data_IF_182945084848
#
_entry.id   IF_182945084848
#
_cell.length_a   1.000
_cell.length_b   1.000
_cell.length_c   1.000
_cell.angle_alpha   90.00
_cell.angle_beta   90.00
_cell.angle_gamma   90.00
#
_symmetry.space_group_name_H-M   'P 1'
#
loop_
_entity.id
_entity.type
_entity.pdbx_description
1 polymer ?
#
# COMPACT_ATOMS: atom_id res chain seq x y z
N UNK A 1 10.21 9.54 6.84
CA UNK A 1 9.30 8.75 7.89
C UNK A 1 7.94 9.32 8.35
N UNK A 2 7.27 8.70 8.53
CA UNK A 2 5.90 9.19 9.10
C UNK A 2 4.95 7.79 9.87
N UNK A 3 4.08 8.25 10.30
CA UNK A 3 3.46 7.25 11.19
C UNK A 3 1.79 7.16 11.82
N UNK A 4 1.59 6.94 12.21
CA UNK A 4 -0.14 6.93 12.75
C UNK A 4 0.41 6.70 14.57
N UNK A 5 -0.16 7.21 16.11
CA UNK A 5 0.27 6.98 17.36
C UNK A 5 -1.19 6.01 17.57
N UNK A 6 -1.76 5.55 16.68
CA UNK A 6 -2.87 4.38 17.06
C UNK A 6 -3.42 3.40 16.23
N UNK A 7 -2.35 3.03 15.15
CA UNK A 7 -2.97 2.44 14.16
C UNK A 7 -1.37 1.44 14.26
N UNK A 8 -1.79 0.08 14.37
CA UNK A 8 -1.06 -1.34 14.67
C UNK A 8 0.08 -1.49 13.00
N UNK A 9 1.40 -1.45 12.75
CA UNK A 9 1.81 -2.14 11.47
C UNK A 9 1.13 -3.14 10.84
N UNK A 10 0.58 -4.57 11.50
CA UNK A 10 -0.40 -5.08 10.71
C UNK A 10 -1.37 -4.58 10.46
N UNK A 11 -2.02 -4.31 11.17
CA UNK A 11 -3.38 -3.45 10.56
C UNK A 11 -3.19 -2.63 9.54
N UNK A 12 -2.07 -1.77 9.28
CA UNK A 12 -1.94 -0.83 8.32
C UNK A 12 -1.51 -1.66 7.17
N UNK A 13 -0.88 -3.09 7.19
CA UNK A 13 0.03 -3.83 6.27
C UNK A 13 -1.23 -4.60 5.54
N UNK A 14 -2.50 -4.85 6.27
CA UNK A 14 -3.58 -5.62 5.64
C UNK A 14 -4.40 -4.70 5.22
N UNK A 15 -4.73 -3.21 5.57
CA UNK A 15 -5.79 -2.23 4.90
C UNK A 15 -4.97 -1.87 3.58
N UNK A 16 -2.80 -2.00 3.70
CA UNK A 16 -2.98 -1.41 2.35
C UNK A 16 -2.59 -2.36 1.28
N UNK A 17 -2.89 -4.07 1.87
CA UNK A 17 -2.51 -5.17 0.83
C UNK A 17 -4.50 -5.42 0.19
N UNK A 18 -5.16 -4.97 1.40
CA UNK A 18 -6.99 -5.50 0.99
C UNK A 18 -7.28 -4.73 -0.31
N UNK A 19 -7.33 -4.58 -1.45
CA UNK A 19 -7.39 -4.02 -2.56
C UNK A 19 -9.46 -4.06 -2.57
N UNK A 20 -9.78 -4.87 -2.01
CA UNK A 20 -11.19 -5.33 -2.12
C UNK A 20 -11.88 -3.87 -0.77
N UNK A 21 -11.08 -4.09 0.34
CA UNK A 21 -11.35 -2.76 1.29
C UNK A 21 -11.04 -1.34 0.68
N UNK A 22 -10.09 -1.46 -0.15
CA UNK A 22 -9.72 -0.11 -0.51
C UNK A 22 -10.13 0.61 -1.28
N UNK A 23 -11.29 -0.25 -2.46
CA UNK A 23 -12.01 0.28 -3.21
C UNK A 23 -13.44 0.76 -2.26
N UNK A 24 -13.51 0.42 -1.04
CA UNK A 24 -14.85 1.36 -0.26
C UNK A 24 -14.98 2.58 -0.09
N UNK A 25 -13.04 3.23 0.40
CA UNK A 25 -12.77 3.78 0.51
C UNK A 25 -11.70 4.87 0.15
N UNK A 26 -11.22 4.67 -1.02
CA UNK A 26 -10.19 5.13 -1.93
C UNK A 26 -10.91 5.83 -3.04
N UNK A 27 -11.46 6.93 -3.07
CA UNK A 27 -12.34 7.37 -4.03
C UNK A 27 -11.39 7.47 -5.16
N UNK A 28 -10.06 7.44 -5.59
CA UNK A 28 -9.07 7.37 -6.90
C UNK A 28 -9.29 6.19 -7.25
N UNK A 29 -9.10 4.97 -6.62
CA UNK A 29 -9.43 4.07 -6.89
C UNK A 29 -10.69 3.49 -8.27
N UNK A 30 -10.33 3.03 -9.11
CA UNK A 30 -11.28 2.77 -10.05
C UNK A 30 -11.19 1.20 -9.89
N UNK A 31 -10.61 0.67 -10.05
CA UNK A 31 -10.70 -1.34 -10.11
C UNK A 31 -9.28 -1.44 -9.73
N UNK A 32 -9.58 -3.21 -9.49
CA UNK A 32 -9.10 -3.83 -9.52
C UNK A 32 -9.29 -4.90 -9.86
N UNK A 33 -8.03 -5.86 -10.21
CA UNK A 33 -8.10 -7.58 -11.01
C UNK A 33 -7.06 -8.33 -10.32
N UNK A 34 -6.86 -9.81 -9.73
CA UNK A 34 -6.59 -10.54 -9.89
C UNK A 34 -5.55 -11.14 -10.47
N UNK A 35 -4.78 -11.18 -11.23
CA UNK A 35 -4.31 -12.00 -12.47
C UNK A 35 -2.60 -12.79 -11.65
N UNK A 36 -3.28 -14.03 -11.91
CA UNK A 36 -2.43 -15.10 -11.78
C UNK A 36 -0.92 -15.09 -12.93
N UNK A 37 -0.25 -15.20 -12.34
CA UNK A 37 1.70 -15.32 -13.20
C UNK A 37 1.66 -17.06 -13.63
N UNK A 38 1.07 -17.32 -14.61
CA UNK A 38 0.89 -18.90 -15.03
C UNK A 38 2.74 -19.42 -15.17
N UNK A 39 3.62 -18.59 -15.19
CA UNK A 39 4.95 -18.90 -15.96
C UNK A 39 5.62 -18.60 -14.42
N UNK A 40 5.17 -17.88 -13.41
CA UNK A 40 6.02 -17.63 -12.48
C UNK A 40 5.28 -18.04 -11.13
N UNK A 41 4.16 -18.23 -10.80
CA UNK A 41 3.18 -18.47 -9.98
C UNK A 41 3.31 -17.43 -9.23
N UNK A 42 3.61 -16.41 -9.67
CA UNK A 42 3.23 -14.98 -8.84
C UNK A 42 1.82 -14.57 -8.92
N UNK A 43 1.11 -14.28 -8.02
CA UNK A 43 0.48 -13.63 -8.05
C UNK A 43 0.45 -12.15 -8.13
N UNK A 44 -0.07 -11.38 -9.23
CA UNK A 44 -0.32 -10.13 -10.16
C UNK A 44 -0.99 -9.55 -9.86
N UNK A 45 -1.85 -8.09 -10.04
CA UNK A 45 -2.60 -7.43 -9.92
C UNK A 45 -2.50 -5.88 -10.56
N UNK A 46 -4.04 -6.45 -11.47
CA UNK A 46 -4.22 -4.72 -12.13
C UNK A 46 -4.67 -3.83 -11.83
N UNK A 47 -4.45 -2.87 -11.61
CA UNK A 47 -4.91 -1.68 -10.43
C UNK A 47 -4.95 -0.58 -11.25
N UNK A 48 -6.31 0.39 -11.39
CA UNK A 48 -6.56 1.40 -11.88
C UNK A 48 -6.84 2.32 -10.95
N UNK A 49 -6.69 4.07 -11.46
CA UNK A 49 -6.65 4.50 -10.59
C UNK A 49 -7.35 6.18 -11.52
N UNK A 50 -8.08 7.01 -10.51
CA UNK A 50 -8.28 8.14 -11.27
C UNK A 50 -7.66 9.30 -11.13
N UNK A 51 -7.27 9.72 -12.26
CA UNK A 51 -6.16 10.67 -12.17
C UNK A 51 -6.87 12.15 -12.63
N UNK A 52 -6.68 13.46 -12.07
CA UNK A 52 -6.89 14.57 -12.15
C UNK A 52 -7.68 14.84 -13.75
N UNK A 53 -8.46 15.23 -14.01
CA UNK A 53 -9.16 16.06 -15.56
C UNK A 53 -8.11 17.10 -15.80
N UNK A 54 -7.51 17.47 -16.88
CA UNK A 54 -8.04 16.43 -17.67
C UNK A 54 -7.17 15.38 -18.05
N UNK A 55 -6.26 14.63 -17.15
CA UNK A 55 -5.14 13.81 -17.56
C UNK A 55 -5.99 12.18 -17.49
N UNK A 56 -5.49 11.31 -18.55
CA UNK A 56 -5.89 10.09 -18.70
C UNK A 56 -5.92 9.40 -16.91
N UNK A 57 -6.35 8.55 -17.01
CA UNK A 57 -5.94 7.67 -15.74
C UNK A 57 -4.76 7.14 -16.17
N UNK A 58 -4.50 6.35 -14.49
CA UNK A 58 -3.48 5.10 -15.05
C UNK A 58 -3.73 4.13 -14.89
N UNK A 59 -3.12 3.35 -15.17
CA UNK A 59 -3.14 1.79 -14.29
C UNK A 59 -1.60 1.16 -14.43
N UNK A 60 -1.81 0.30 -13.73
CA UNK A 60 -0.25 -0.50 -13.01
C UNK A 60 -0.81 -2.49 -13.26
N UNK A 61 0.22 -3.24 -13.68
CA UNK A 61 0.10 -4.26 -13.36
C UNK A 61 1.26 -4.36 -12.78
N UNK A 62 1.49 -5.55 -11.67
CA UNK A 62 2.65 -5.40 -10.64
C UNK A 62 2.27 -6.40 -10.03
N UNK A 63 3.29 -6.84 -8.92
CA UNK A 63 3.52 -8.08 -8.20
C UNK A 63 3.49 -7.39 -6.45
N UNK A 64 3.38 -7.83 -5.88
CA UNK A 64 3.14 -7.20 -4.09
C UNK A 64 3.43 -8.29 -3.43
N UNK A 65 4.59 -8.54 -2.76
CA UNK A 65 4.87 -9.15 -1.38
C UNK A 65 5.22 -8.63 0.09
N UNK A 66 4.57 -9.07 0.84
CA UNK A 66 5.17 -8.77 2.30
C UNK A 66 5.61 -9.59 3.10
N UNK A 67 6.34 -9.74 3.78
CA UNK A 67 7.61 -10.11 4.16
C UNK A 67 7.42 -9.58 6.39
N UNK A 68 7.14 -10.70 7.12
CA UNK A 68 7.62 -9.69 8.14
C UNK A 68 9.15 -10.74 8.99
N UNK A 69 9.67 -9.61 9.59
CA UNK A 69 11.04 -9.34 9.61
C UNK A 69 11.33 -9.33 10.67
N UNK A 70 12.47 -9.76 11.66
CA UNK A 70 12.65 -9.46 13.24
C UNK A 70 14.22 -8.96 12.84
N UNK A 71 14.60 -7.66 13.34
CA UNK A 71 15.58 -6.99 13.57
C UNK A 71 16.08 -6.00 14.21
N UNK A 72 17.28 -6.44 15.13
CA UNK A 72 17.51 -5.63 16.55
C UNK A 72 16.19 -5.92 17.84
N UNK A 73 15.49 -7.14 17.85
CA UNK A 73 14.86 -7.30 18.87
C UNK A 73 13.44 -6.77 18.32
N UNK A 74 13.22 -6.28 17.21
CA UNK A 74 12.01 -5.71 16.84
C UNK A 74 11.52 -5.92 15.36
N UNK A 75 10.09 -5.95 15.15
CA UNK A 75 9.57 -6.79 13.72
C UNK A 75 8.94 -5.38 13.17
N UNK A 76 9.38 -5.99 11.87
CA UNK A 76 8.89 -5.15 10.86
C UNK A 76 8.40 -5.61 9.72
N UNK A 77 6.88 -5.17 8.93
CA UNK A 77 6.30 -5.47 7.84
C UNK A 77 7.25 -5.39 7.14
N UNK A 78 7.19 -5.77 6.06
CA UNK A 78 8.11 -5.02 4.91
C UNK A 78 6.93 -5.93 3.80
N UNK A 79 6.48 -4.49 3.01
CA UNK A 79 5.46 -4.62 1.98
C UNK A 79 6.56 -4.06 0.23
N UNK A 80 6.79 -4.57 -0.83
CA UNK A 80 7.88 -4.46 -1.46
C UNK A 80 6.32 -4.53 -2.90
N UNK A 81 6.65 -3.92 -3.79
CA UNK A 81 5.73 -4.17 -4.80
C UNK A 81 6.41 -3.20 -6.45
N UNK A 82 6.37 -3.73 -7.63
CA UNK A 82 7.20 -3.73 -8.40
C UNK A 82 6.37 -3.69 -9.47
N UNK A 83 6.40 -3.20 -10.80
CA UNK A 83 5.78 -3.12 -12.06
C UNK A 83 6.12 -4.67 -12.59
N UNK A 84 5.11 -5.41 -12.91
CA UNK A 84 5.55 -6.69 -14.00
C UNK A 84 5.62 -6.30 -15.49
N UNK A 85 6.85 -6.22 -16.06
CA UNK A 85 6.76 -5.74 -17.87
C UNK A 85 6.46 -7.20 -18.20
N UNK A 86 5.44 -6.42 -19.42
CA UNK A 86 5.07 -7.09 -20.74
C UNK A 86 4.77 -8.50 -21.01
N UNK A 87 5.63 -9.50 -19.95
CA UNK A 87 5.54 -10.55 -19.99
C UNK A 87 4.10 -11.38 -19.70
N UNK A 88 3.38 -10.72 -18.87
CA UNK A 88 2.04 -11.31 -18.49
C UNK A 88 0.72 -11.20 -19.61
N UNK A 89 0.80 -10.69 -20.92
CA UNK A 89 0.17 -10.88 -22.40
C UNK A 89 -1.55 -9.56 -21.55
N UNK A 90 -0.96 -9.25 -20.31
CA UNK A 90 -2.29 -7.97 -19.64
C UNK A 90 -2.75 -7.10 -20.99
N UNK A 91 -3.63 -6.49 -21.40
CA UNK A 91 -3.72 -5.43 -22.44
C UNK A 91 -3.70 -4.23 -22.09
N UNK A 92 -3.25 -3.20 -22.91
CA UNK A 92 -3.36 -1.69 -22.16
C UNK A 92 -4.88 -1.25 -22.30
N UNK A 93 -5.54 -0.60 -21.82
CA UNK A 93 -6.90 -0.14 -21.80
C UNK A 93 -6.99 1.16 -22.82
N UNK A 94 -7.68 1.08 -23.88
CA UNK A 94 -7.92 2.43 -24.57
C UNK A 94 -8.20 3.78 -23.85
N UNK A 95 -7.66 4.83 -23.57
CA UNK A 95 -7.96 5.75 -23.01
C UNK A 95 -7.11 6.32 -21.23
N UNK A 96 -6.29 4.83 -21.13
CA UNK A 96 -5.78 4.59 -19.76
C UNK A 96 -4.22 4.59 -20.22
N UNK A 97 -3.29 5.21 -19.41
CA UNK A 97 -1.95 5.05 -19.73
C UNK A 97 -1.23 4.32 -18.40
N UNK A 98 -0.69 3.35 -18.94
CA UNK A 98 0.09 1.99 -18.21
C UNK A 98 1.30 2.35 -17.99
N UNK A 99 1.37 2.33 -16.26
CA UNK A 99 2.65 2.72 -16.08
C UNK A 99 3.37 1.36 -15.54
N UNK A 100 4.38 1.43 -16.11
CA UNK A 100 5.19 0.50 -16.39
C UNK A 100 7.10 0.35 -15.26
N UNK A 101 7.39 1.47 -15.09
CA UNK A 101 8.24 1.85 -14.30
C UNK A 101 7.43 2.06 -13.04
N UNK A 102 7.41 0.70 -11.93
CA UNK A 102 7.16 1.32 -10.86
C UNK A 102 7.57 0.46 -9.75
N UNK A 103 8.29 0.99 -8.33
CA UNK A 103 8.69 -0.11 -7.63
C UNK A 103 8.61 0.70 -6.32
N UNK A 104 7.91 0.20 -5.41
CA UNK A 104 7.92 0.55 -3.87
C UNK A 104 8.44 -0.40 -2.56
N UNK A 105 9.00 -0.06 -1.73
CA UNK A 105 9.33 -0.41 -0.26
C UNK A 105 8.86 0.13 0.38
N UNK A 106 8.21 -0.55 1.80
CA UNK A 106 6.91 0.29 2.38
C UNK A 106 7.93 -0.71 3.93
N UNK A 107 8.15 -0.23 5.04
CA UNK A 107 8.55 -0.72 6.18
C UNK A 107 7.86 -0.27 7.09
N UNK A 108 7.33 -1.09 7.99
CA UNK A 108 6.04 -0.46 8.93
C UNK A 108 6.91 -1.63 10.06
N UNK A 109 7.03 -0.67 11.04
CA UNK A 109 7.43 -0.93 12.52
C UNK A 109 6.28 -0.42 13.71
N UNK A 110 6.69 -0.87 14.89
CA UNK A 110 5.95 -0.31 15.73
C UNK A 110 6.39 0.95 16.30
N UNK A 111 5.75 2.06 17.10
CA UNK A 111 6.16 3.47 17.49
C UNK A 111 6.93 2.46 18.86
N UNK A 112 7.61 3.83 19.81
CA UNK A 112 8.07 3.49 21.30
C UNK A 112 7.00 3.32 22.21
N UNK A 113 5.88 3.27 21.56
CA UNK A 113 4.19 3.15 22.63
C UNK A 113 3.92 1.66 23.08
N UNK A 114 4.06 1.37 21.55
CA UNK A 114 3.77 -0.45 20.77
C UNK A 114 2.07 0.13 20.83
N UNK A 115 1.12 0.87 20.79
CA UNK A 115 0.25 1.92 20.35
C UNK A 115 -0.30 1.81 18.76
N UNK A 116 1.35 2.72 18.01
CA UNK A 116 1.55 3.25 16.98
C UNK A 116 2.37 2.23 15.90
N UNK A 117 2.41 2.94 15.07
CA UNK A 117 3.35 2.60 13.87
C UNK A 117 4.30 3.63 13.49
N UNK A 118 5.60 3.36 12.84
CA UNK A 118 6.17 3.68 11.95
C UNK A 118 6.14 3.58 10.67
N UNK A 119 6.42 4.49 9.54
CA UNK A 119 6.50 4.17 8.44
C UNK A 119 7.88 4.83 7.45
N UNK A 120 8.24 4.03 7.22
CA UNK A 120 9.47 3.80 5.76
C UNK A 120 8.55 4.10 4.30
N UNK A 121 8.84 4.86 3.64
CA UNK A 121 8.51 4.44 2.26
C UNK A 121 9.57 5.18 1.37
N UNK A 122 9.78 4.09 0.45
CA UNK A 122 10.74 4.31 -1.03
C UNK A 122 9.18 4.33 -2.13
N UNK A 123 9.34 4.70 -2.75
CA UNK A 123 8.17 5.06 -3.81
C UNK A 123 8.61 5.78 -5.09
N UNK A 124 9.06 5.19 -6.03
CA UNK A 124 8.86 5.79 -7.59
C UNK A 124 8.19 5.45 -8.27
N UNK A 125 7.35 5.92 -8.99
CA UNK A 125 6.82 5.46 -10.68
C UNK A 125 7.02 6.56 -11.48
N UNK A 126 7.04 5.83 -13.02
CA UNK A 126 7.03 7.36 -13.95
C UNK A 126 5.50 7.30 -14.46
N UNK A 127 4.76 8.57 -13.99
CA UNK A 127 3.42 8.61 -14.38
C UNK A 127 3.09 8.88 -15.56
N UNK A 128 4.03 8.68 -16.72
CA UNK A 128 4.29 8.98 -18.18
C UNK A 128 3.61 10.44 -18.39
N UNK A 129 3.90 11.40 -19.99
CA UNK A 129 3.31 12.03 -20.22
C UNK A 129 3.42 13.33 -19.57
N UNK A 130 3.20 14.56 -20.23
CA UNK A 130 3.59 16.16 -19.87
C UNK A 130 2.20 16.29 -18.48
N UNK A 131 2.79 16.63 -17.49
CA UNK A 131 1.56 16.47 -15.87
C UNK A 131 2.11 18.25 -15.85
N UNK A 132 0.98 19.58 -16.09
CA UNK A 132 0.79 20.34 -15.80
C UNK A 132 1.23 20.77 -14.28
N UNK A 133 2.26 21.53 -14.11
CA UNK A 133 2.75 21.71 -12.42
C UNK A 133 1.77 22.36 -11.65
N UNK A 134 0.54 22.74 -12.05
CA UNK A 134 -0.66 22.71 -10.99
C UNK A 134 -1.24 21.71 -10.69
N UNK A 135 -0.69 20.71 -11.50
CA UNK A 135 -1.77 19.45 -10.78
C UNK A 135 -0.55 18.74 -9.42
N UNK A 136 0.88 18.77 -10.14
CA UNK A 136 1.91 18.41 -8.85
C UNK A 136 1.53 19.18 -7.97
N UNK A 137 1.58 20.40 -7.96
CA UNK A 137 1.30 21.54 -6.82
C UNK A 137 0.16 21.01 -6.07
N UNK A 138 -1.15 20.96 -6.28
CA UNK A 138 -2.36 20.22 -5.89
C UNK A 138 -2.32 19.29 -5.20
N UNK A 139 -1.61 18.12 -5.99
CA UNK A 139 -1.07 16.63 -5.28
C UNK A 139 -0.15 16.78 -3.84
N UNK A 140 0.68 18.06 -4.16
CA UNK A 140 1.95 17.63 -2.83
C UNK A 140 0.61 18.37 -1.86
N UNK A 141 -0.22 19.25 -1.86
CA UNK A 141 -0.85 20.09 -1.07
C UNK A 141 -1.70 19.75 -0.42
N UNK A 142 -2.83 18.94 -1.36
CA UNK A 142 -4.18 18.29 -0.84
C UNK A 142 -4.22 16.65 -1.39
N UNK A 143 -3.62 16.70 -2.33
CA UNK A 143 -4.21 14.89 -2.81
C UNK A 143 -3.22 13.87 -1.77
N UNK A 144 -1.86 13.96 -1.86
CA UNK A 144 -1.18 13.38 -0.77
C UNK A 144 -1.72 13.53 0.70
N UNK A 145 -1.75 14.36 1.47
CA UNK A 145 -2.57 14.63 2.97
C UNK A 145 -3.75 14.13 2.75
N UNK A 146 -4.29 14.37 2.20
CA UNK A 146 -6.03 13.71 2.19
C UNK A 146 -6.27 12.65 1.89
N UNK A 147 -5.23 11.61 1.14
CA UNK A 147 -5.29 10.15 1.23
C UNK A 147 -4.56 9.54 2.23
N UNK A 148 -3.21 10.29 3.00
CA UNK A 148 -2.73 9.86 4.02
C UNK A 148 -4.20 10.04 4.97
N UNK A 149 -4.84 10.87 5.18
CA UNK A 149 -6.02 10.73 6.78
C UNK A 149 -6.56 10.24 6.24
N UNK A 150 -7.16 9.68 4.90
CA UNK A 150 -8.62 8.63 4.61
C UNK A 150 -8.19 7.15 4.34
N UNK A 151 -6.60 7.13 4.55
CA UNK A 151 -6.24 5.44 4.90
C UNK A 151 -5.89 5.51 6.56
N UNK A 152 -5.31 6.34 7.30
CA UNK A 152 -5.56 6.57 8.78
C UNK A 152 -7.18 6.19 8.96
N UNK A 153 -8.11 6.87 9.03
CA UNK A 153 -9.28 6.49 8.92
C UNK A 153 -10.14 5.22 8.70
N UNK A 154 -9.27 4.94 7.40
CA UNK A 154 -9.67 3.07 6.94
C UNK A 154 -8.90 2.00 7.93
N UNK A 155 -7.70 2.41 8.72
CA UNK A 155 -6.93 1.42 9.31
C UNK A 155 -8.08 1.76 10.73
N UNK A 156 -8.66 2.93 11.19
CA UNK A 156 -9.15 2.55 12.46
C UNK A 156 -10.35 2.08 12.61
N UNK A 157 -11.10 1.89 11.29
CA UNK A 157 -12.69 1.41 11.02
C UNK A 157 -12.44 0.08 10.87
N UNK A 158 -10.80 -0.25 10.17
CA UNK A 158 -10.40 -1.98 10.09
C UNK A 158 -10.32 -2.16 11.40
N UNK A 159 -9.50 -2.00 12.14
CA UNK A 159 -9.20 -2.63 13.34
C UNK A 159 -10.32 -2.54 14.28
N UNK A 160 -11.58 -1.65 14.28
CA UNK A 160 -12.28 -1.64 15.03
C UNK A 160 -13.62 -2.54 15.25
N UNK A 161 -13.28 -3.40 12.90
CA UNK A 161 -13.95 -4.73 13.22
C UNK A 161 -13.59 -5.87 12.95
N UNK A 162 -11.95 -5.33 12.99
CA UNK A 162 -10.96 -6.82 13.22
C UNK A 162 -10.01 -6.90 14.19
N UNK A 163 -10.56 -7.29 15.12
CA UNK A 163 -9.79 -6.56 16.59
C UNK A 163 -8.70 -7.57 16.93
N UNK A 164 -8.92 -8.78 16.02
CA UNK A 164 -7.96 -10.19 16.54
C UNK A 164 -6.37 -9.77 15.46
N UNK A 165 -6.67 -9.05 14.49
CA UNK A 165 -5.44 -8.59 13.95
C UNK A 165 -4.48 -7.46 14.89
N UNK A 166 -5.33 -6.87 15.72
CA UNK A 166 -4.42 -6.15 16.83
C UNK A 166 -3.68 -6.77 17.65
N UNK A 167 -4.63 -8.25 17.93
CA UNK A 167 -4.40 -8.68 19.29
C UNK A 167 -2.91 -10.07 18.80
N UNK A 168 -2.97 -10.19 17.56
CA UNK A 168 -1.86 -11.57 17.32
C UNK A 168 -0.58 -10.65 17.42
N UNK A 169 -0.84 -9.63 17.10
CA UNK A 169 0.44 -8.59 17.76
C UNK A 169 1.30 -7.98 18.91
N UNK A 170 0.54 -8.65 20.03
CA UNK A 170 0.22 -8.42 21.26
C UNK A 170 0.97 -9.94 21.58
N UNK A 171 0.56 -10.77 21.36
CA UNK A 171 1.14 -12.25 22.05
C UNK A 171 2.06 -12.62 21.65
N UNK A 172 2.46 -12.12 20.23
CA UNK A 172 3.89 -12.45 19.91
C UNK A 172 5.05 -11.18 20.77
N UNK A 173 4.58 -10.29 21.08
CA UNK A 173 5.22 -9.59 22.18
C UNK A 173 5.49 -10.19 23.68
N UNK A 174 4.26 -10.76 23.92
CA UNK A 174 4.40 -11.39 25.45
C UNK A 174 5.41 -12.68 25.60
N UNK A 175 5.07 -13.43 24.42
CA UNK A 175 5.65 -14.79 24.90
C UNK A 175 7.55 -14.33 24.56
N UNK A 176 8.18 -13.02 23.61
CA UNK A 176 9.04 -12.75 24.33
C UNK A 176 9.90 -12.29 25.52
N UNK A 177 8.86 -12.30 26.66
CA UNK A 177 9.81 -10.67 27.85
C UNK A 177 8.98 -12.62 29.20
N UNK A 178 9.06 -13.81 28.21
CA UNK A 178 9.25 -15.11 29.45
C UNK A 178 10.87 -15.07 29.14
N UNK A 179 11.46 -15.81 30.28
CA UNK A 179 12.61 -15.99 30.36
C UNK A 179 12.84 -17.33 30.12
N UNK A 180 13.50 -18.09 29.43
CA UNK A 180 13.87 -19.60 29.32
C UNK A 180 14.91 -19.71 30.86
#
# INVERSE_FOLDING_TARGET
>A
MGGWNNIKPEVLAEVYLDLDYRKTWDKYMLSHEVIANDKTCDICHHYELRYPWPLSNRDYVYKVQRKSVRHQGKRYEVIMAESVVAAMNYPERKGVIRINTYFQTMCLTADTSGQGCNVLMDYYDDPRGNIPSAVINWAAKTGVPGFIDTLGQACLKYQEAHPRVAEESLDDEEECLEPI
#
